data_IF_707910500377
#
_entry.id   IF_707910500377
#
_cell.length_a   1.000
_cell.length_b   1.000
_cell.length_c   1.000
_cell.angle_alpha   90.00
_cell.angle_beta   90.00
_cell.angle_gamma   90.00
#
_symmetry.space_group_name_H-M   'P 1'
#
loop_
_entity.id
_entity.type
_entity.pdbx_description
1 polymer ?
#
# COMPACT_ATOMS: atom_id res chain seq x y z
N UNK A 1 21.41 -5.94 3.17
CA UNK A 1 20.20 -5.36 2.76
C UNK A 1 20.39 -3.91 2.18
N UNK A 2 19.64 -3.42 1.41
CA UNK A 2 19.76 -2.21 0.74
C UNK A 2 18.37 -2.14 1.13
N UNK A 3 18.00 -0.70 1.08
CA UNK A 3 16.78 -0.13 1.31
C UNK A 3 16.46 0.96 0.91
N UNK A 4 15.42 1.13 0.11
CA UNK A 4 15.01 2.83 -0.96
C UNK A 4 13.79 3.06 -0.43
N UNK A 5 13.42 4.18 0.03
CA UNK A 5 12.31 4.32 0.76
C UNK A 5 11.44 5.50 -0.55
N UNK A 6 10.47 5.39 -0.52
CA UNK A 6 10.01 6.82 -1.15
C UNK A 6 9.14 7.30 -0.93
N UNK A 7 8.65 8.78 -0.67
CA UNK A 7 7.13 9.35 0.06
C UNK A 7 7.21 10.71 -0.39
N UNK A 8 6.15 11.16 -0.50
CA UNK A 8 5.85 12.56 -1.09
C UNK A 8 6.05 13.62 -0.10
N UNK A 9 5.95 13.14 1.59
CA UNK A 9 6.15 13.55 2.21
C UNK A 9 7.83 13.63 3.14
N UNK A 10 8.41 14.04 3.72
CA UNK A 10 9.52 14.30 4.34
C UNK A 10 9.49 13.31 5.02
N UNK A 11 10.44 11.90 5.25
CA UNK A 11 10.57 10.78 6.37
C UNK A 11 11.22 11.65 7.50
N UNK A 12 11.56 10.91 8.63
CA UNK A 12 12.80 11.40 9.36
C UNK A 12 13.47 10.19 9.28
N UNK A 13 15.04 10.84 9.17
CA UNK A 13 16.05 10.15 8.56
C UNK A 13 16.33 8.31 9.50
N UNK A 14 16.25 7.26 9.07
CA UNK A 14 16.05 6.10 9.55
C UNK A 14 17.53 5.54 8.81
N UNK A 15 18.42 4.53 9.94
CA UNK A 15 19.54 4.18 9.12
C UNK A 15 19.42 2.90 8.63
N UNK A 16 20.40 2.79 7.56
CA UNK A 16 20.58 1.83 6.47
C UNK A 16 19.27 2.15 5.52
N UNK A 17 18.22 3.02 5.45
CA UNK A 17 17.25 3.48 4.47
C UNK A 17 18.00 4.43 3.59
N UNK A 18 17.95 4.50 2.65
CA UNK A 18 17.92 5.81 1.43
C UNK A 18 16.71 5.91 1.61
N UNK A 19 16.16 7.30 1.38
CA UNK A 19 15.23 8.09 2.40
C UNK A 19 14.61 9.28 0.69
N UNK A 20 14.13 9.23 0.11
CA UNK A 20 14.03 10.15 -1.19
C UNK A 20 12.70 10.42 -0.99
N UNK A 21 12.61 11.92 -0.82
CA UNK A 21 11.27 12.72 -0.87
C UNK A 21 10.78 13.12 -2.65
N UNK A 22 10.02 12.05 -2.92
CA UNK A 22 9.76 12.22 -4.10
C UNK A 22 7.90 11.39 -5.13
N UNK A 23 7.51 11.96 -5.63
CA UNK A 23 6.98 11.39 -6.56
C UNK A 23 6.99 10.38 -7.26
N UNK A 24 6.22 9.33 -7.01
CA UNK A 24 6.48 7.66 -7.39
C UNK A 24 5.46 7.93 -8.94
N UNK A 25 5.11 8.87 -9.18
CA UNK A 25 4.33 8.85 -10.59
C UNK A 25 5.30 9.70 -11.48
N UNK A 26 6.53 10.56 -11.42
CA UNK A 26 7.41 10.93 -11.98
C UNK A 26 8.68 10.45 -12.23
N UNK A 27 9.00 10.23 -13.59
CA UNK A 27 10.37 9.32 -14.14
C UNK A 27 11.83 9.73 -13.10
N UNK A 28 11.68 11.12 -12.87
CA UNK A 28 12.77 11.54 -12.26
C UNK A 28 12.81 10.26 -10.95
N UNK A 29 11.61 10.23 -10.26
CA UNK A 29 11.88 9.61 -8.81
C UNK A 29 12.40 8.13 -9.27
N UNK A 30 11.60 7.62 -10.50
CA UNK A 30 12.26 6.22 -10.83
C UNK A 30 13.82 6.09 -10.95
N UNK A 31 13.86 7.28 -11.80
CA UNK A 31 15.91 7.48 -12.56
C UNK A 31 16.67 7.24 -10.99
N UNK A 32 16.40 8.25 -9.47
CA UNK A 32 16.50 8.27 -8.31
C UNK A 32 16.99 6.69 -8.03
N UNK A 33 15.69 6.49 -7.76
CA UNK A 33 15.79 5.18 -6.83
C UNK A 33 16.91 4.08 -7.87
N UNK A 34 16.57 3.79 -9.12
CA UNK A 34 17.36 3.40 -9.56
C UNK A 34 18.74 3.26 -9.50
N UNK A 35 19.31 4.69 -9.68
CA UNK A 35 20.69 5.11 -8.79
C UNK A 35 21.36 4.74 -7.93
N UNK A 36 20.08 4.81 -7.21
CA UNK A 36 20.62 3.99 -5.80
C UNK A 36 21.03 2.31 -5.63
N UNK A 37 20.56 1.58 -6.78
CA UNK A 37 20.69 0.48 -6.71
C UNK A 37 22.03 -0.34 -7.74
N UNK A 38 22.82 1.13 -8.06
CA UNK A 38 24.29 0.79 -8.71
C UNK A 38 24.49 -0.48 -9.80
N UNK A 39 22.93 -0.52 -10.71
CA UNK A 39 22.60 -1.02 -11.42
C UNK A 39 22.21 -2.75 -11.36
N UNK A 40 21.90 -3.11 -10.19
CA UNK A 40 21.26 -4.21 -9.53
C UNK A 40 19.59 -4.17 -9.85
N UNK A 41 19.02 -4.66 -9.42
CA UNK A 41 17.53 -4.47 -9.30
C UNK A 41 16.89 -4.74 -7.78
N UNK A 42 16.12 -4.54 -7.68
CA UNK A 42 15.28 -4.82 -6.46
C UNK A 42 14.87 -6.11 -6.29
N UNK A 43 14.55 -6.94 -5.50
CA UNK A 43 13.97 -8.23 -4.88
C UNK A 43 12.77 -8.08 -4.53
N UNK A 44 12.46 -6.75 -3.51
CA UNK A 44 10.82 -6.86 -3.21
C UNK A 44 10.78 -5.36 -3.50
N UNK A 45 9.63 -4.92 -3.97
CA UNK A 45 9.08 -3.78 -3.84
C UNK A 45 7.72 -3.96 -3.20
N UNK A 46 7.33 -2.70 -1.68
CA UNK A 46 6.59 -2.68 -1.41
C UNK A 46 5.43 -1.59 -1.27
N UNK A 47 4.53 -1.27 -1.47
CA UNK A 47 3.34 -0.16 -1.38
C UNK A 47 2.66 -0.25 -0.38
N UNK A 48 2.94 0.50 0.69
CA UNK A 48 1.18 1.06 1.58
C UNK A 48 0.72 2.01 2.11
N UNK A 49 1.16 2.87 0.46
CA UNK A 49 0.26 4.17 -0.02
C UNK A 49 -1.53 3.40 0.11
N UNK A 50 -2.14 4.75 0.71
CA UNK A 50 -3.15 5.15 0.73
C UNK A 50 -3.81 6.50 0.33
N UNK A 51 -4.53 6.84 -0.64
CA UNK A 51 -5.36 8.45 -0.36
C UNK A 51 -5.99 8.59 0.89
N UNK A 52 -5.93 9.40 0.90
CA UNK A 52 -7.12 10.46 2.33
C UNK A 52 -8.65 9.71 1.99
N UNK A 53 -9.26 9.14 2.91
CA UNK A 53 -9.99 8.38 2.70
C UNK A 53 -11.16 9.50 2.58
N UNK A 54 -11.93 9.81 1.58
CA UNK A 54 -12.56 10.72 1.79
C UNK A 54 -14.14 10.14 2.43
N UNK A 55 -14.53 8.95 2.40
CA UNK A 55 -15.46 8.26 2.82
C UNK A 55 -16.98 7.99 1.35
N UNK A 56 -16.64 8.49 0.61
CA UNK A 56 -17.14 7.74 -0.79
C UNK A 56 -16.23 6.46 -1.33
N UNK A 57 -16.46 5.63 -1.08
CA UNK A 57 -15.91 4.25 -1.33
C UNK A 57 -15.59 3.96 -2.88
N UNK A 58 -16.58 4.44 -3.47
CA UNK A 58 -16.27 4.61 -4.86
C UNK A 58 -15.32 5.32 -5.50
N UNK A 59 -15.20 6.34 -5.02
CA UNK A 59 -13.99 7.41 -5.26
C UNK A 59 -13.00 6.88 -4.94
N UNK A 60 -12.46 6.53 -3.67
CA UNK A 60 -11.72 6.13 -2.29
C UNK A 60 -11.31 4.76 -3.14
N UNK A 61 -11.64 3.67 -3.60
CA UNK A 61 -11.50 2.77 -4.79
C UNK A 61 -10.61 2.94 -5.71
N UNK A 62 -11.31 3.93 -6.63
CA UNK A 62 -10.75 4.75 -7.32
C UNK A 62 -9.08 5.11 -7.50
N UNK A 63 -9.64 6.05 -6.71
CA UNK A 63 -7.95 6.90 -6.05
C UNK A 63 -7.05 6.04 -5.52
N UNK A 64 -7.37 5.08 -4.88
CA UNK A 64 -6.35 3.58 -4.72
C UNK A 64 -5.81 2.84 -5.62
N UNK A 65 -7.00 2.74 -6.65
CA UNK A 65 -6.45 2.16 -7.88
C UNK A 65 -5.49 2.68 -8.96
N UNK A 66 -5.21 4.41 -9.05
CA UNK A 66 -4.29 5.08 -9.11
C UNK A 66 -3.30 4.69 -8.56
N UNK A 67 -2.96 5.11 -7.72
CA UNK A 67 -1.89 5.03 -7.01
C UNK A 67 -0.97 3.26 -7.19
N UNK A 68 -1.74 2.82 -6.81
CA UNK A 68 -1.70 1.24 -7.29
C UNK A 68 -0.66 0.91 -9.06
N UNK A 69 -1.36 1.60 -9.95
CA UNK A 69 -1.16 1.85 -11.20
C UNK A 69 0.56 2.45 -11.62
N UNK A 70 0.44 3.60 -10.38
CA UNK A 70 2.18 4.44 -10.08
C UNK A 70 2.66 3.65 -9.79
N UNK A 71 2.29 3.01 -8.19
CA UNK A 71 3.40 2.01 -8.00
C UNK A 71 3.76 0.89 -8.66
N UNK A 72 3.04 0.06 -9.73
CA UNK A 72 3.25 -0.78 -10.46
C UNK A 72 4.22 -0.40 -11.48
N UNK A 73 4.03 0.86 -12.20
CA UNK A 73 4.95 1.34 -13.42
C UNK A 73 6.21 0.87 -12.84
N UNK A 74 6.38 2.08 -11.47
CA UNK A 74 8.22 2.25 -10.98
C UNK A 74 8.45 0.62 -10.41
N UNK A 75 7.09 -0.17 -10.45
CA UNK A 75 7.60 -1.61 -10.14
C UNK A 75 8.28 -2.16 -11.30
N UNK A 76 7.70 -1.79 -12.29
CA UNK A 76 8.68 -2.28 -13.82
C UNK A 76 9.46 -1.91 -14.01
N UNK A 77 10.30 -1.08 -13.88
CA UNK A 77 11.38 -0.18 -13.49
C UNK A 77 12.78 -0.67 -13.05
N UNK A 78 12.58 -1.03 -11.55
CA UNK A 78 13.19 -1.31 -10.38
C UNK A 78 13.30 -2.88 -9.78
N UNK A 79 12.34 -3.65 -10.26
CA UNK A 79 11.99 -4.86 -10.06
C UNK A 79 12.61 -5.99 -10.83
N UNK A 80 13.08 -6.95 -9.77
CA UNK A 80 14.07 -7.85 -10.97
C UNK A 80 13.14 -8.93 -11.41
N UNK A 81 13.55 -9.58 -12.39
CA UNK A 81 13.09 -10.84 -12.63
C UNK A 81 12.51 -12.05 -12.15
N UNK A 82 11.32 -12.66 -11.80
CA UNK A 82 11.24 -13.33 -10.47
C UNK A 82 11.12 -12.72 -9.05
N UNK A 83 10.93 -11.56 -8.92
CA UNK A 83 10.96 -10.56 -7.97
C UNK A 83 9.57 -10.65 -7.15
N UNK A 84 9.18 -9.97 -6.17
CA UNK A 84 8.14 -9.98 -5.97
C UNK A 84 7.23 -8.60 -5.28
N UNK A 85 6.12 -8.26 -6.10
CA UNK A 85 5.68 -6.57 -5.41
C UNK A 85 4.29 -7.01 -3.98
N UNK A 86 4.58 -6.10 -3.43
CA UNK A 86 3.13 -6.17 -2.72
C UNK A 86 2.85 -5.10 -2.69
N UNK A 87 1.36 -5.09 -2.41
CA UNK A 87 0.54 -3.49 -2.37
C UNK A 87 -0.68 -3.70 -1.35
N UNK A 88 -0.86 -2.37 -0.61
CA UNK A 88 -2.35 -2.34 -0.11
C UNK A 88 -3.08 -2.07 -1.15
N UNK A 89 -4.26 -2.45 -1.30
CA UNK A 89 -5.27 -2.17 -2.00
C UNK A 89 -6.63 -1.67 -1.33
N UNK A 90 -8.13 -1.69 -1.77
CA UNK A 90 -9.53 -1.40 -1.04
C UNK A 90 -10.09 -2.21 -1.87
N UNK A 91 -11.00 -3.35 -1.27
CA UNK A 91 -11.60 -4.62 -1.71
C UNK A 91 -12.75 -3.84 -1.87
N UNK A 92 -13.30 -2.95 -3.63
CA UNK A 92 -14.18 -3.55 -3.62
C UNK A 92 -15.26 -4.07 -5.19
N UNK A 93 -15.73 -3.45 -5.42
CA UNK A 93 -16.20 -4.25 -6.63
C UNK A 93 -15.68 -4.11 -7.90
N UNK A 94 -14.17 -4.07 -8.32
CA UNK A 94 -13.37 -3.89 -9.42
C UNK A 94 -12.18 -4.73 -8.91
N UNK A 95 -11.70 -5.73 -7.85
CA UNK A 95 -10.81 -6.27 -7.54
C UNK A 95 -10.61 -7.32 -8.68
N UNK A 96 -11.61 -7.64 -9.41
CA UNK A 96 -11.13 -8.99 -10.27
C UNK A 96 -10.20 -8.23 -11.56
N UNK A 97 -10.63 -7.30 -12.30
CA UNK A 97 -9.77 -6.66 -13.44
C UNK A 97 -8.52 -6.50 -12.57
N UNK A 98 -8.23 -5.56 -11.37
CA UNK A 98 -7.05 -5.86 -11.02
C UNK A 98 -6.30 -6.36 -11.13
N UNK A 99 -6.67 -7.74 -10.40
CA UNK A 99 -5.93 -9.13 -10.43
C UNK A 99 -5.64 -9.71 -11.89
N UNK A 100 -6.21 -9.80 -12.67
CA UNK A 100 -6.42 -9.91 -14.68
C UNK A 100 -5.12 -9.27 -14.45
N UNK A 101 -4.78 -7.86 -14.59
CA UNK A 101 -4.13 -7.00 -15.07
C UNK A 101 -2.69 -7.29 -14.43
N UNK A 102 -2.68 -7.44 -13.21
CA UNK A 102 -1.36 -8.11 -12.27
C UNK A 102 -0.87 -9.45 -12.98
N UNK A 103 -1.72 -10.16 -12.90
CA UNK A 103 -1.59 -11.56 -13.82
C UNK A 103 -1.00 -11.59 -15.11
N UNK A 104 -0.75 -10.66 -15.43
CA UNK A 104 -0.15 -10.26 -17.41
C UNK A 104 1.22 -10.20 -16.74
N UNK A 105 1.59 -9.41 -15.92
CA UNK A 105 3.06 -9.48 -15.10
C UNK A 105 3.60 -10.77 -14.14
N UNK A 106 2.79 -10.66 -13.37
CA UNK A 106 3.13 -11.66 -12.30
C UNK A 106 2.16 -13.09 -12.51
N UNK A 107 3.22 -14.46 -12.30
CA UNK A 107 2.02 -15.71 -12.92
C UNK A 107 1.38 -16.04 -11.59
N UNK A 108 1.95 -15.48 -10.61
CA UNK A 108 1.22 -15.76 -9.21
C UNK A 108 0.66 -14.14 -8.76
N UNK A 109 -0.50 -14.15 -8.14
CA UNK A 109 -1.08 -13.21 -7.63
C UNK A 109 -1.76 -13.72 -6.40
N UNK A 110 -2.26 -13.27 -5.17
CA UNK A 110 -2.41 -13.51 -3.96
C UNK A 110 -2.94 -12.52 -3.23
N UNK A 111 -4.49 -12.31 -3.24
CA UNK A 111 -5.10 -11.46 -2.15
C UNK A 111 -5.52 -11.96 -0.69
N UNK A 112 -4.15 -11.23 0.08
CA UNK A 112 -4.06 -11.49 1.40
C UNK A 112 -4.97 -10.24 2.11
N UNK A 113 -5.40 -10.34 3.05
CA UNK A 113 -5.97 -9.84 4.37
C UNK A 113 -5.03 -10.12 5.81
N UNK A 114 -4.46 -9.31 6.30
CA UNK A 114 -3.35 -10.01 7.41
C UNK A 114 -4.88 -10.01 8.66
N UNK A 115 -4.50 -10.63 9.68
CA UNK A 115 -5.10 -10.77 10.89
C UNK A 115 -5.11 -9.15 11.42
N UNK A 116 -4.00 -8.60 11.69
CA UNK A 116 -3.90 -7.05 12.23
C UNK A 116 -4.40 -5.97 11.40
N UNK A 117 -5.14 -6.20 10.24
CA UNK A 117 -6.11 -5.77 9.56
C UNK A 117 -7.64 -6.20 10.08
N UNK A 118 -8.47 -4.69 10.37
CA UNK A 118 -9.49 -4.67 10.74
C UNK A 118 -10.76 -5.81 10.03
N UNK A 119 -11.36 -6.37 10.53
CA UNK A 119 -12.24 -6.93 9.82
C UNK A 119 -13.85 -6.12 9.19
N UNK A 120 -13.64 -5.17 9.78
CA UNK A 120 -14.25 -3.91 8.72
C UNK A 120 -13.88 -3.04 7.82
N UNK A 121 -12.65 -2.97 7.90
CA UNK A 121 -11.94 -2.27 6.85
C UNK A 121 -12.07 -3.10 5.30
N UNK A 122 -12.36 -2.26 4.21
CA UNK A 122 -12.16 -2.54 3.21
C UNK A 122 -10.40 -3.15 2.19
N UNK A 123 -9.72 -2.23 3.56
CA UNK A 123 -7.92 -3.00 3.32
C UNK A 123 -7.58 -4.43 2.97
N UNK A 124 -7.12 -4.38 2.33
CA UNK A 124 -6.51 -5.80 2.12
C UNK A 124 -5.28 -5.44 1.29
N UNK A 125 -4.02 -6.46 1.11
CA UNK A 125 -2.47 -6.60 0.14
C UNK A 125 -3.31 -7.40 -1.06
N UNK A 126 -2.77 -6.61 -2.03
CA UNK A 126 -2.32 -7.94 -3.08
C UNK A 126 -0.62 -8.38 -2.85
N UNK A 127 -0.42 -9.54 -3.29
CA UNK A 127 1.06 -10.64 -3.29
C UNK A 127 1.36 -10.84 -4.38
N UNK A 128 2.24 -10.07 -5.38
CA UNK A 128 2.61 -10.76 -6.68
C UNK A 128 3.82 -11.19 -6.36
N UNK A 129 3.88 -12.71 -7.07
CA UNK A 129 5.00 -12.92 -7.19
C UNK A 129 5.38 -13.61 -8.15
N UNK A 130 6.94 -13.53 -8.34
CA UNK A 130 7.91 -13.98 -9.95
C UNK A 130 7.08 -13.41 -10.75
N UNK A 131 7.49 -12.12 -10.87
CA UNK A 131 8.01 -10.93 -12.02
C UNK A 131 8.31 -11.76 -13.50
N UNK A 132 7.52 -11.29 -14.27
CA UNK A 132 7.45 -12.12 -15.55
C UNK A 132 6.51 -11.26 -16.94
N UNK A 133 7.50 -9.89 -17.00
CA UNK A 133 6.96 -9.05 -18.16
C UNK A 133 6.60 -9.83 -19.12
N UNK A 134 5.58 -9.01 -19.81
CA UNK A 134 5.44 -9.64 -21.61
C UNK A 134 6.70 -9.51 -22.41
N UNK A 135 7.15 -10.71 -23.25
CA UNK A 135 7.98 -10.83 -24.53
C UNK A 135 7.89 -9.19 -25.28
N UNK A 136 9.26 -8.50 -25.32
CA UNK A 136 9.25 -7.27 -25.67
C UNK A 136 8.52 -5.95 -25.05
N UNK A 137 7.75 -6.50 -23.58
CA UNK A 137 7.50 -5.54 -22.53
C UNK A 137 9.06 -4.52 -22.13
N UNK A 138 8.35 -3.26 -22.93
CA UNK A 138 9.81 -2.29 -22.46
C UNK A 138 8.56 -1.06 -21.44
N UNK A 139 9.37 -0.84 -19.97
CA UNK A 139 8.76 0.01 -19.21
C UNK A 139 8.66 1.22 -19.63
N UNK A 140 7.22 2.23 -19.35
CA UNK A 140 7.32 3.13 -19.59
C UNK A 140 6.51 3.72 -18.68
N UNK A 141 7.08 5.03 -18.34
CA UNK A 141 6.04 6.34 -17.34
C UNK A 141 4.88 6.95 -18.06
N UNK A 142 5.04 6.97 -19.16
CA UNK A 142 3.83 7.47 -20.11
C UNK A 142 2.84 6.69 -20.80
N UNK A 143 2.93 5.30 -20.30
CA UNK A 143 1.49 4.63 -20.40
C UNK A 143 0.37 4.42 -18.81
N UNK A 144 -0.30 5.01 -19.19
CA UNK A 144 -1.49 4.53 -18.11
C UNK A 144 -2.40 3.54 -19.06
N UNK A 145 -1.03 2.03 -18.07
CA UNK A 145 -2.09 0.63 -18.28
C UNK A 145 -3.06 1.01 -17.32
N UNK A 146 -4.04 0.89 -17.66
CA UNK A 146 -5.71 0.72 -17.66
C UNK A 146 -6.15 2.12 -18.04
N UNK A 147 -6.48 2.44 -18.93
CA UNK A 147 -7.53 2.98 -19.83
C UNK A 147 -9.32 2.15 -19.64
N UNK A 148 -9.84 3.00 -18.56
CA UNK A 148 -10.72 2.00 -18.01
C UNK A 148 -12.05 1.81 -19.38
N UNK A 149 -11.83 1.50 -20.36
CA UNK A 149 -13.07 2.05 -21.66
C UNK A 149 -13.16 0.64 -22.22
N UNK A 150 -14.22 -0.15 -22.22
CA UNK A 150 -14.33 -1.25 -22.64
C UNK A 150 -13.71 -2.39 -22.46
N UNK A 151 -14.27 -3.23 -21.26
CA UNK A 151 -14.57 -4.53 -21.37
C UNK A 151 -15.70 -4.40 -20.66
N UNK A 152 -16.55 -5.33 -21.57
CA UNK A 152 -17.94 -5.87 -21.51
C UNK A 152 -17.83 -7.13 -20.20
N UNK A 153 -17.95 -6.99 -19.00
CA UNK A 153 -17.95 -8.24 -18.31
C UNK A 153 -18.49 -9.19 -18.36
N UNK A 154 -20.28 -9.07 -19.14
CA UNK A 154 -21.09 -10.43 -19.76
C UNK A 154 -20.02 -11.34 -20.67
N UNK A 155 -19.43 -10.50 -21.14
CA UNK A 155 -18.60 -11.75 -22.82
C UNK A 155 -17.54 -12.52 -21.50
N UNK A 156 -17.15 -12.64 -20.55
CA UNK A 156 -16.06 -13.60 -19.94
C UNK A 156 -16.60 -14.84 -19.28
N UNK A 157 -16.19 -15.90 -20.70
CA UNK A 157 -16.24 -17.22 -20.34
C UNK A 157 -15.29 -17.85 -19.73
N UNK A 158 -15.66 -18.63 -19.07
CA UNK A 158 -14.41 -20.14 -18.97
C UNK A 158 -13.58 -19.36 -17.82
N UNK A 159 -12.24 -19.92 -18.14
CA UNK A 159 -11.16 -19.66 -17.09
C UNK A 159 -10.86 -18.25 -16.84
N UNK A 160 -11.65 -17.39 -17.54
CA UNK A 160 -11.70 -15.89 -17.01
C UNK A 160 -12.57 -15.41 -15.97
N UNK A 161 -13.37 -16.03 -15.58
CA UNK A 161 -13.92 -16.03 -14.52
C UNK A 161 -13.29 -17.15 -13.45
N UNK A 162 -12.10 -15.95 -12.82
CA UNK A 162 -10.75 -16.93 -11.97
C UNK A 162 -11.79 -16.53 -10.65
N UNK A 163 -11.50 -17.81 -9.52
CA UNK A 163 -12.29 -17.29 -8.14
C UNK A 163 -10.55 -17.35 -7.73
N UNK A 164 -10.48 -15.69 -7.41
CA UNK A 164 -9.56 -15.24 -6.98
C UNK A 164 -9.25 -15.80 -5.51
N UNK A 165 -7.71 -16.13 -5.51
CA UNK A 165 -7.47 -17.05 -4.35
C UNK A 165 -7.49 -15.98 -3.17
N UNK A 166 -7.87 -16.16 -2.09
CA UNK A 166 -8.26 -15.23 -1.56
C UNK A 166 -7.45 -15.83 -0.30
N UNK A 167 -6.76 -16.01 0.81
CA UNK A 167 -5.74 -15.95 1.70
C UNK A 167 -5.94 -15.73 3.17
N UNK A 168 -5.96 -16.10 4.12
CA UNK A 168 -5.84 -14.82 5.26
C UNK A 168 -4.98 -15.47 5.67
N UNK A 169 -3.88 -14.44 6.02
CA UNK A 169 -2.41 -14.39 5.96
C UNK A 169 -2.03 -14.28 7.71
N UNK A 170 -0.90 -15.10 8.21
CA UNK A 170 -0.61 -14.80 9.60
C UNK A 170 -0.66 -15.63 10.32
N UNK A 171 -0.04 -16.33 11.99
CA UNK A 171 0.03 -17.28 12.49
C UNK A 171 -1.18 -17.70 13.03
N UNK A 172 -1.89 -18.65 13.15
CA UNK A 172 -3.23 -18.60 13.85
C UNK A 172 -2.99 -18.78 15.11
N UNK A 173 -1.80 -18.33 16.02
CA UNK A 173 -1.57 -17.88 17.23
C UNK A 173 -1.55 -16.26 17.85
N UNK A 174 -1.70 -15.31 16.29
CA UNK A 174 -1.14 -14.17 16.57
C UNK A 174 -1.91 -12.98 17.23
N UNK A 175 -2.11 -11.98 17.40
CA UNK A 175 -3.20 -10.85 17.36
C UNK A 175 -3.96 -10.90 16.29
N UNK A 176 -5.52 -10.89 17.12
CA UNK A 176 -6.42 -10.20 16.16
C UNK A 176 -6.54 -8.63 16.00
N UNK A 177 -6.72 -7.75 15.58
CA UNK A 177 -7.51 -6.27 15.69
C UNK A 177 -8.29 -6.36 16.18
N UNK A 178 -9.43 -7.25 15.96
CA UNK A 178 -10.87 -6.80 16.78
C UNK A 178 -11.02 -7.15 18.17
N UNK A 179 -9.71 -7.71 18.95
CA UNK A 179 -9.60 -8.35 20.37
C UNK A 179 -8.82 -7.55 20.95
N UNK A 180 -9.26 -7.18 22.47
CA UNK A 180 -8.24 -6.71 23.25
C UNK A 180 -7.39 -7.32 24.15
N UNK A 181 -5.95 -7.56 24.14
CA UNK A 181 -4.99 -8.31 24.65
C UNK A 181 -4.38 -7.51 25.99
N UNK A 182 -3.91 -8.74 26.89
CA UNK A 182 -3.95 -8.20 28.16
C UNK A 182 -2.05 -7.90 27.61
N UNK A 183 -1.76 -6.85 27.94
CA UNK A 183 -0.51 -5.80 27.84
C UNK A 183 1.04 -6.91 28.00
N UNK A 184 0.56 -8.17 29.40
CA UNK A 184 1.38 -8.54 29.92
C UNK A 184 1.60 -9.70 28.92
N UNK A 185 2.15 -9.90 28.16
CA UNK A 185 2.58 -10.97 27.31
C UNK A 185 3.51 -12.33 27.92
N UNK A 186 3.36 -13.48 27.55
CA UNK A 186 4.11 -14.38 28.20
C UNK A 186 4.82 -14.70 29.28
N UNK A 187 3.47 -13.84 30.32
CA UNK A 187 4.16 -13.71 31.89
C UNK A 187 5.38 -12.61 32.11
N UNK A 188 5.71 -11.44 31.09
CA UNK A 188 6.50 -10.81 30.90
C UNK A 188 5.57 -9.10 30.82
N UNK A 189 6.08 -8.61 32.00
CA UNK A 189 5.20 -7.12 32.09
C UNK A 189 5.56 -6.10 31.28
N UNK A 190 4.65 -5.64 30.58
CA UNK A 190 4.80 -4.33 29.50
C UNK A 190 5.58 -3.53 29.63
N UNK A 191 6.70 -3.50 28.67
CA UNK A 191 7.32 -2.45 28.66
C UNK A 191 7.26 -1.55 27.80
N UNK A 192 6.81 -0.23 27.66
CA UNK A 192 6.18 0.69 26.50
C UNK A 192 8.06 0.77 25.91
N UNK A 193 7.39 0.75 24.79
CA UNK A 193 8.92 1.22 23.63
C UNK A 193 8.58 1.95 23.23
N UNK A 194 9.18 3.38 22.67
CA UNK A 194 9.22 4.06 22.26
C UNK A 194 9.46 3.88 20.59
N UNK A 195 8.62 4.33 19.65
CA UNK A 195 8.77 4.89 18.16
C UNK A 195 10.73 4.87 18.17
N UNK A 196 10.93 4.16 17.34
CA UNK A 196 12.41 4.55 16.80
C UNK A 196 12.82 5.93 16.19
N UNK A 197 11.42 5.93 15.99
CA UNK A 197 11.84 7.93 15.41
C UNK A 197 9.84 8.35 14.89
N UNK A 198 9.78 9.44 15.71
CA UNK A 198 8.65 10.15 15.74
C UNK A 198 8.97 10.42 14.56
N UNK A 199 7.51 10.97 13.83
CA UNK A 199 6.96 11.52 12.99
C UNK A 199 7.36 13.02 12.86
N UNK A 200 7.85 13.81 11.54
CA UNK A 200 8.15 14.83 11.48
C UNK A 200 6.99 15.90 11.49
N UNK A 201 5.95 15.71 10.98
CA UNK A 201 4.66 16.10 11.24
C UNK A 201 3.40 15.23 11.40
N UNK A 202 3.14 15.27 12.62
CA UNK A 202 1.91 14.14 12.75
C UNK A 202 0.67 14.44 12.97
N UNK A 203 0.09 13.68 12.23
CA UNK A 203 -1.45 14.24 11.57
C UNK A 203 -2.38 14.77 13.42
N UNK A 204 -1.96 14.36 14.06
CA UNK A 204 -2.48 14.71 15.69
C UNK A 204 -1.76 16.07 16.41
N UNK A 205 -0.55 16.47 15.10
CA UNK A 205 -0.19 18.00 16.29
C UNK A 205 -1.17 18.95 16.44
N UNK A 206 -2.21 19.17 15.71
CA UNK A 206 -3.34 20.36 15.64
C UNK A 206 -3.94 20.20 16.86
N UNK A 207 -4.75 18.59 16.92
CA UNK A 207 -5.42 18.20 18.16
C UNK A 207 -4.85 18.39 19.51
N UNK A 208 -3.20 18.41 19.47
CA UNK A 208 -2.48 18.09 20.72
C UNK A 208 -2.05 19.59 21.14
N UNK A 209 -1.96 20.32 20.56
CA UNK A 209 -2.37 21.88 20.14
C UNK A 209 -3.51 22.21 20.76
N UNK A 210 -4.69 21.74 20.68
CA UNK A 210 -5.83 22.18 21.20
C UNK A 210 -6.60 21.54 22.11
N UNK A 211 -5.77 20.25 22.48
CA UNK A 211 -5.29 19.76 24.33
C UNK A 211 -5.07 20.52 25.16
N UNK A 212 -3.84 21.17 24.77
CA UNK A 212 -2.52 21.89 25.24
C UNK A 212 -3.28 23.62 25.90
N UNK A 213 -4.58 23.82 25.86
CA UNK A 213 -5.56 24.62 26.32
C UNK A 213 -6.91 24.09 27.51
N UNK A 214 -6.23 23.93 28.98
CA UNK A 214 -6.92 23.44 30.02
C UNK A 214 -7.82 24.44 30.23
N UNK A 215 -9.33 24.60 30.02
CA UNK A 215 -10.20 25.36 29.77
C UNK A 215 -11.00 26.27 28.83
N UNK A 216 -10.94 26.02 27.84
CA UNK A 216 -11.65 26.98 26.88
C UNK A 216 -11.99 25.86 26.21
N UNK A 217 -13.31 25.03 26.22
CA UNK A 217 -13.99 24.96 25.33
C UNK A 217 -15.41 25.35 25.24
N UNK A 218 -15.45 26.29 24.21
CA UNK A 218 -16.42 27.02 24.62
C UNK A 218 -16.87 26.60 22.99
N UNK A 219 -18.16 25.72 23.60
CA UNK A 219 -19.49 25.22 22.94
C UNK A 219 -20.11 26.78 22.70
N UNK A 220 -20.07 26.91 21.04
CA UNK A 220 -21.27 27.93 20.64
C UNK A 220 -22.65 27.50 20.56
N UNK A 221 -23.16 27.42 21.69
CA UNK A 221 -24.68 27.08 20.71
C UNK A 221 -25.51 28.26 19.74
N UNK A 222 -25.96 27.77 18.71
CA UNK A 222 -26.52 28.37 17.65
C UNK A 222 -27.40 29.43 18.54
N UNK A 223 -27.85 30.96 18.58
CA UNK A 223 -28.21 31.44 18.76
C UNK A 223 -29.44 31.46 17.82
N UNK A 224 -30.99 30.98 18.51
CA UNK A 224 -31.67 31.71 18.21
C UNK A 224 -32.58 30.81 17.13
#
# INVERSE_FOLDING_TARGET
>A
VKIVAVDLQAMAPLPGVVQIQGDITKLSTAEEIISHFKGETADLVVCDGAPDVTGLHDMDEYIQGQLLLAALNITTHVLKLGGTFVAKIFRGRDVSLLYSQLRIFFPRVTLAKPRSSRNSSIEAFVVCQNYAPPEGYVPTMANPLLDNTNCDWSELNGINRLIVPFVACGDLSGYDSDTNYSLNLDGKPYQYTAPTQLPISPPYEEAMALITKPGETVVQLPDG
#
